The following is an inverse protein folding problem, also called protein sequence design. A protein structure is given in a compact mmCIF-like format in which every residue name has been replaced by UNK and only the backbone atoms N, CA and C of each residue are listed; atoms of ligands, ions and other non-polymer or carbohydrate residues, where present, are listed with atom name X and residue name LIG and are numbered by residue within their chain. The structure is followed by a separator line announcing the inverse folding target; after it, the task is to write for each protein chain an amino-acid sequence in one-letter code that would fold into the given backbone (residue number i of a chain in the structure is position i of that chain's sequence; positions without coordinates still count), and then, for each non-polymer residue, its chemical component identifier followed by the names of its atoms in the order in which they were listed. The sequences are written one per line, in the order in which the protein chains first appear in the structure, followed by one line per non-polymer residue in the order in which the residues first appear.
data_IF_780451636410
#
_entry.id   IF_780451636410
#
_cell.length_a   1.000
_cell.length_b   1.000
_cell.length_c   1.000
_cell.angle_alpha   90.00
_cell.angle_beta   90.00
_cell.angle_gamma   90.00
#
_symmetry.space_group_name_H-M   'P 1'
#
loop_
_entity.id
_entity.type
_entity.pdbx_description
1 polymer ?
#
# COMPACT_ATOMS: atom_id res chain seq x y z
N UNK A 1 -9.40 15.71 68.69
CA UNK A 1 -10.43 15.74 67.24
C UNK A 1 -9.07 16.50 66.37
N UNK A 2 -8.05 17.90 66.65
CA UNK A 2 -7.18 17.89 65.42
C UNK A 2 -6.40 16.90 65.27
N UNK A 3 -5.69 15.87 66.13
CA UNK A 3 -4.92 14.64 65.14
C UNK A 3 -5.55 13.84 64.47
N UNK A 4 -7.17 13.49 64.95
CA UNK A 4 -7.76 12.53 64.46
C UNK A 4 -7.79 13.39 62.60
N UNK A 5 -8.33 14.61 62.60
CA UNK A 5 -8.49 14.66 61.30
C UNK A 5 -7.42 15.39 60.51
N UNK A 6 -6.23 15.59 60.90
CA UNK A 6 -4.63 14.90 60.19
C UNK A 6 -4.03 14.00 59.80
N UNK A 7 -4.94 12.84 60.37
CA UNK A 7 -4.38 11.43 60.16
C UNK A 7 -5.55 11.21 59.05
N UNK A 8 -6.53 11.46 59.10
CA UNK A 8 -7.66 11.40 57.62
C UNK A 8 -7.27 12.01 56.98
N UNK A 9 -6.96 12.86 56.80
CA UNK A 9 -6.08 13.98 55.41
C UNK A 9 -4.81 13.37 54.73
N UNK A 10 -4.49 12.91 55.72
CA UNK A 10 -2.96 12.22 54.85
C UNK A 10 -3.47 10.37 53.95
N UNK A 11 -4.37 9.82 54.84
CA UNK A 11 -4.54 8.38 54.24
C UNK A 11 -5.28 9.33 52.71
N UNK A 12 -6.37 9.98 52.91
CA UNK A 12 -6.84 10.57 51.57
C UNK A 12 -5.59 10.90 50.50
N UNK A 13 -5.02 11.68 50.66
CA UNK A 13 -3.75 12.24 50.23
C UNK A 13 -3.13 10.93 49.58
N UNK A 14 -2.53 10.16 50.58
CA UNK A 14 -1.83 8.49 50.22
C UNK A 14 -2.69 8.20 49.37
N UNK A 15 -4.34 7.54 49.74
CA UNK A 15 -4.96 7.30 48.66
C UNK A 15 -5.03 7.66 47.41
N UNK A 16 -5.28 9.07 47.04
CA UNK A 16 -5.02 10.12 46.28
C UNK A 16 -4.00 9.97 44.84
N UNK A 17 -2.67 9.79 45.66
CA UNK A 17 -1.40 9.60 44.80
C UNK A 17 -1.06 7.92 44.31
N UNK A 18 -1.21 7.17 44.73
CA UNK A 18 -1.92 5.75 44.49
C UNK A 18 -2.68 5.38 43.14
N UNK A 19 -3.63 6.43 43.19
CA UNK A 19 -4.68 6.24 42.55
C UNK A 19 -4.03 7.09 40.80
N UNK A 20 -3.44 8.10 41.20
CA UNK A 20 -2.51 9.10 39.88
C UNK A 20 -2.19 8.05 39.58
N UNK A 21 -0.86 7.16 40.23
CA UNK A 21 0.04 6.06 39.98
C UNK A 21 -0.04 5.02 38.70
N UNK A 22 -1.44 4.68 39.69
CA UNK A 22 -2.02 3.27 38.45
C UNK A 22 -2.53 3.77 37.46
N UNK A 23 -3.52 5.11 37.32
CA UNK A 23 -3.35 5.64 35.99
C UNK A 23 -2.70 5.90 34.87
N UNK A 24 -1.40 5.75 35.45
CA UNK A 24 -0.28 5.97 34.10
C UNK A 24 0.47 4.78 34.10
N UNK A 25 -0.16 4.01 34.27
CA UNK A 25 0.04 2.43 34.03
C UNK A 25 -0.46 1.78 33.01
N UNK A 26 -1.41 2.59 32.31
CA UNK A 26 -2.21 1.83 31.22
C UNK A 26 -0.88 2.62 30.03
N UNK A 27 0.20 1.27 29.75
CA UNK A 27 0.72 1.65 28.62
C UNK A 27 -0.66 1.47 27.48
N UNK A 28 -0.11 2.66 26.85
CA UNK A 28 -0.59 2.19 25.35
C UNK A 28 -0.40 1.30 24.54
N UNK A 29 -0.60 0.45 24.37
CA UNK A 29 -0.33 -0.37 23.90
C UNK A 29 -0.52 0.01 22.34
N UNK A 30 0.88 0.37 21.72
CA UNK A 30 1.24 1.10 20.80
C UNK A 30 0.40 0.47 19.15
N UNK A 31 -0.58 0.98 18.71
CA UNK A 31 -1.24 0.30 17.66
C UNK A 31 0.05 0.07 16.83
N UNK A 32 0.46 -1.22 16.73
CA UNK A 32 1.36 -1.74 15.63
C UNK A 32 1.11 -1.05 14.59
N UNK A 33 2.11 -0.58 14.04
CA UNK A 33 1.21 0.23 12.70
C UNK A 33 2.14 -0.75 11.86
N UNK A 34 0.48 -1.29 11.08
CA UNK A 34 0.58 -1.59 9.66
C UNK A 34 1.45 -1.42 8.90
N UNK A 35 2.50 -2.26 8.34
CA UNK A 35 3.57 -1.93 7.50
C UNK A 35 3.80 -2.79 6.41
N UNK A 36 3.62 -2.68 5.19
CA UNK A 36 3.74 -3.51 4.12
C UNK A 36 5.07 -2.86 3.15
N UNK A 37 6.15 -3.65 2.62
CA UNK A 37 6.86 -2.92 1.90
C UNK A 37 6.76 -3.82 0.52
N UNK A 38 6.89 -3.39 -0.53
CA UNK A 38 7.32 -4.40 -1.82
C UNK A 38 8.81 -3.66 -2.48
N UNK A 39 8.94 -4.80 -3.12
CA UNK A 39 10.40 -4.60 -3.95
C UNK A 39 10.42 -4.78 -5.46
N UNK A 40 10.36 -3.65 -6.11
CA UNK A 40 10.10 -3.88 -7.55
C UNK A 40 11.32 -3.96 -8.25
N UNK A 41 11.92 -5.53 -8.63
CA UNK A 41 13.52 -5.75 -9.06
C UNK A 41 13.63 -5.43 -10.57
N UNK A 42 13.90 -4.41 -10.90
CA UNK A 42 14.50 -4.60 -12.53
C UNK A 42 15.77 -4.32 -13.36
N UNK A 43 16.28 -4.40 -14.56
CA UNK A 43 17.77 -5.12 -14.40
C UNK A 43 18.37 -3.19 -14.64
N UNK A 44 18.00 -2.15 -13.81
CA UNK A 44 18.33 -0.61 -14.01
C UNK A 44 18.65 -1.06 -11.96
N UNK A 45 17.94 -1.84 -11.18
CA UNK A 45 18.11 -2.09 -9.69
C UNK A 45 16.90 -2.00 -9.34
N UNK A 46 16.78 -2.08 -8.23
CA UNK A 46 15.27 -2.30 -6.97
C UNK A 46 14.62 -1.02 -6.75
N UNK A 47 13.90 -0.67 -6.75
CA UNK A 47 13.15 0.10 -6.69
C UNK A 47 11.85 -0.36 -5.17
N UNK A 48 12.45 0.19 -4.17
CA UNK A 48 11.59 0.30 -2.33
C UNK A 48 10.34 1.22 -2.30
N UNK A 49 9.41 0.42 -2.03
CA UNK A 49 8.05 0.66 -2.01
C UNK A 49 7.61 0.72 -0.41
N UNK A 50 6.94 1.48 0.04
CA UNK A 50 5.79 1.57 1.01
C UNK A 50 4.65 1.70 0.73
N UNK A 51 3.71 0.57 1.07
CA UNK A 51 2.23 0.18 1.11
C UNK A 51 1.32 0.93 1.79
N UNK A 52 0.27 0.90 1.46
CA UNK A 52 -0.70 1.83 2.57
C UNK A 52 -2.26 0.53 2.88
N UNK A 53 -2.04 -0.27 3.33
CA UNK A 53 -3.14 -1.21 3.90
C UNK A 53 -4.05 -0.97 5.03
N UNK A 54 -3.61 0.43 5.89
CA UNK A 54 -4.87 1.25 6.26
C UNK A 54 -5.46 2.14 5.55
N UNK A 55 -5.40 2.34 4.57
CA UNK A 55 -5.78 3.82 3.47
C UNK A 55 -6.24 3.17 2.42
N UNK A 56 -5.64 2.04 1.71
CA UNK A 56 -6.06 1.34 0.47
C UNK A 56 -6.14 -0.08 0.87
N UNK A 57 -6.75 -0.51 1.63
CA UNK A 57 -6.99 -2.19 2.13
C UNK A 57 -7.02 -3.09 0.90
N UNK A 58 -8.31 -2.70 0.06
CA UNK A 58 -8.63 -3.71 -0.84
C UNK A 58 -7.29 -3.54 -2.10
N UNK A 59 -7.02 -2.83 -2.43
CA UNK A 59 -5.68 -2.36 -3.44
C UNK A 59 -4.96 -2.82 -3.17
N UNK A 60 -4.73 -2.74 -1.67
CA UNK A 60 -2.69 -3.38 -1.11
C UNK A 60 -2.98 -5.12 -0.94
N UNK A 61 -4.40 -5.60 -1.00
CA UNK A 61 -4.56 -6.69 -0.76
C UNK A 61 -4.66 -7.22 -2.28
N UNK A 62 -5.43 -6.72 -3.24
CA UNK A 62 -4.97 -7.00 -4.84
C UNK A 62 -3.28 -6.87 -5.10
N UNK A 63 -2.56 -6.05 -4.72
CA UNK A 63 -1.62 -6.13 -5.57
C UNK A 63 -0.62 -7.23 -4.50
N UNK A 64 -0.66 -7.35 -3.82
CA UNK A 64 -0.19 -8.47 -2.22
C UNK A 64 -0.29 -10.16 -3.05
N UNK A 65 -1.67 -10.21 -3.30
CA UNK A 65 -2.40 -11.30 -4.27
C UNK A 65 -1.23 -11.84 -5.24
N UNK A 66 -1.83 -10.97 -6.60
CA UNK A 66 -1.36 -10.70 -7.88
C UNK A 66 0.76 -10.89 -7.66
N UNK A 67 1.24 -10.08 -6.79
CA UNK A 67 2.80 -10.82 -6.10
C UNK A 67 2.88 -11.65 -5.67
N UNK A 68 2.09 -12.28 -4.68
CA UNK A 68 2.13 -13.65 -4.39
C UNK A 68 2.31 -14.89 -5.32
N UNK A 69 1.78 -14.35 -6.77
CA UNK A 69 0.99 -15.13 -7.44
C UNK A 69 1.74 -15.05 -8.69
N UNK A 70 2.98 -14.20 -8.69
CA UNK A 70 3.93 -14.15 -9.22
C UNK A 70 3.42 -13.80 -11.10
N UNK A 71 2.10 -12.97 -10.45
CA UNK A 71 1.26 -12.03 -12.14
C UNK A 71 2.46 -11.21 -12.72
N UNK A 72 3.15 -10.54 -12.13
CA UNK A 72 3.71 -9.07 -12.49
C UNK A 72 5.37 -9.76 -12.90
N UNK A 73 6.21 -10.96 -12.87
CA UNK A 73 6.97 -11.12 -13.07
C UNK A 73 7.12 -11.59 -14.71
N UNK A 74 8.32 -11.16 -14.89
CA UNK A 74 8.53 -11.37 -16.87
C UNK A 74 7.83 -10.34 -17.52
N UNK A 75 6.65 -9.26 -16.86
CA UNK A 75 5.97 -7.61 -17.53
C UNK A 75 6.97 -6.77 -17.99
N UNK A 76 6.08 -5.77 -18.44
CA UNK A 76 7.30 -4.86 -18.80
C UNK A 76 6.42 -3.67 -18.39
N UNK A 77 7.27 -2.28 -18.18
CA UNK A 77 7.09 -1.18 -17.60
C UNK A 77 6.44 -0.67 -19.45
N UNK A 78 5.24 -0.96 -20.26
CA UNK A 78 4.56 -0.71 -21.23
C UNK A 78 4.72 0.76 -21.58
N UNK A 79 4.03 1.42 -20.72
CA UNK A 79 4.51 3.23 -20.96
C UNK A 79 4.92 4.19 -20.03
N UNK A 80 5.85 4.60 -20.10
CA UNK A 80 6.95 5.60 -19.61
C UNK A 80 6.95 6.99 -20.32
N UNK A 81 6.36 7.93 -19.23
CA UNK A 81 6.47 9.64 -20.09
C UNK A 81 7.09 10.24 -19.16
N UNK A 82 8.37 10.64 -19.69
CA UNK A 82 9.22 11.74 -19.04
C UNK A 82 8.37 12.86 -18.22
N UNK A 83 8.93 13.07 -17.37
CA UNK A 83 8.21 14.13 -15.91
C UNK A 83 7.07 14.06 -16.04
N UNK A 84 6.19 12.44 -15.75
CA UNK A 84 4.93 12.48 -15.31
C UNK A 84 5.11 10.77 -14.93
N UNK A 85 5.19 10.23 -15.07
CA UNK A 85 4.66 8.49 -14.80
C UNK A 85 5.72 7.49 -15.18
N UNK A 86 5.89 6.33 -14.75
CA UNK A 86 6.24 5.03 -15.39
C UNK A 86 5.10 4.20 -14.70
N UNK A 87 4.53 3.44 -16.06
CA UNK A 87 3.42 2.71 -15.89
C UNK A 87 3.89 1.41 -16.42
N UNK A 88 3.35 -0.03 -15.50
CA UNK A 88 3.28 -1.21 -15.82
C UNK A 88 2.03 -2.19 -15.82
N UNK A 89 2.10 -3.71 -15.16
CA UNK A 89 0.97 -4.22 -14.88
C UNK A 89 0.39 -4.89 -15.69
N UNK A 90 0.33 -4.36 -16.54
CA UNK A 90 -0.39 -5.14 -18.20
C UNK A 90 0.38 -6.14 -18.76
N UNK A 91 -0.14 -7.22 -18.39
CA UNK A 91 0.30 -9.01 -19.27
C UNK A 91 0.33 -8.87 -20.39
N UNK A 92 -0.44 -8.22 -21.56
CA UNK A 92 -0.44 -7.61 -22.82
C UNK A 92 0.98 -6.72 -22.94
N UNK A 93 0.75 -5.92 -22.36
CA UNK A 93 2.47 -5.05 -22.65
C UNK A 93 1.96 -4.06 -23.68
N UNK A 94 0.55 -3.41 -23.58
CA UNK A 94 0.19 -2.46 -24.63
C UNK A 94 -1.00 -1.26 -23.89
N UNK A 95 -0.70 -1.82 -22.80
CA UNK A 95 -2.05 -1.42 -22.22
C UNK A 95 -3.88 -1.45 -21.63
N UNK A 96 -3.93 -2.89 -22.63
CA UNK A 96 -5.44 -3.09 -22.91
C UNK A 96 -5.66 -4.55 -22.23
N UNK A 97 -4.32 -4.85 -21.33
CA UNK A 97 -4.70 -5.99 -20.45
C UNK A 97 -4.22 -6.20 -18.81
N UNK A 98 -5.02 -7.14 -18.30
CA UNK A 98 -5.27 -7.27 -17.06
C UNK A 98 -5.70 -8.45 -16.32
N UNK A 99 -6.36 -8.47 -15.16
CA UNK A 99 -6.41 -9.87 -14.47
C UNK A 99 -7.61 -10.09 -14.84
N UNK A 100 -8.51 -9.98 -15.75
CA UNK A 100 -9.77 -10.58 -15.68
C UNK A 100 -10.66 -9.92 -15.24
N UNK A 101 -10.66 -9.30 -13.94
CA UNK A 101 -11.78 -8.41 -12.95
C UNK A 101 -11.32 -6.89 -12.96
N UNK A 102 -12.26 -6.37 -12.53
CA UNK A 102 -12.14 -5.07 -12.07
C UNK A 102 -12.50 -4.59 -10.75
N UNK A 103 -11.85 -3.83 -9.95
CA UNK A 103 -12.54 -3.49 -8.41
C UNK A 103 -12.77 -2.07 -8.50
N UNK A 104 -13.39 -1.44 -7.08
CA UNK A 104 -13.66 -0.21 -7.02
C UNK A 104 -12.56 0.59 -6.66
N UNK A 105 -12.26 2.09 -6.29
CA UNK A 105 -11.51 3.00 -6.35
C UNK A 105 -12.02 3.08 -4.61
N UNK A 106 -10.62 3.59 -3.77
CA UNK A 106 -10.33 3.85 -2.50
C UNK A 106 -9.91 5.60 -2.57
N UNK A 107 -10.56 6.23 -2.92
CA UNK A 107 -10.67 7.65 -2.96
C UNK A 107 -10.48 8.23 -1.50
N UNK A 108 -10.16 9.77 -1.60
CA UNK A 108 -9.98 10.23 -0.06
C UNK A 108 -9.17 9.61 1.26
N UNK A 109 -8.33 9.00 0.63
CA UNK A 109 -7.68 8.16 1.84
C UNK A 109 -7.03 8.91 2.76
N UNK A 110 -6.21 9.93 2.45
CA UNK A 110 -5.62 10.67 3.24
C UNK A 110 -4.34 10.88 2.34
N UNK A 111 -4.11 10.66 0.79
CA UNK A 111 -2.85 10.88 0.27
C UNK A 111 -3.26 11.81 -1.07
N UNK A 112 -2.33 12.35 -1.80
CA UNK A 112 -2.33 12.92 -3.09
C UNK A 112 -1.49 13.09 -3.65
N UNK A 113 -1.60 13.73 -5.00
CA UNK A 113 -0.32 13.82 -5.68
C UNK A 113 0.68 14.93 -5.80
N UNK A 114 0.54 15.69 -4.57
CA UNK A 114 1.03 17.18 -4.03
C UNK A 114 2.84 16.33 -4.41
N UNK A 115 3.28 15.15 -4.39
CA UNK A 115 4.66 15.37 -4.35
C UNK A 115 4.76 14.25 -5.36
N UNK A 116 6.04 13.85 -5.55
CA UNK A 116 6.67 12.72 -6.72
C UNK A 116 6.73 11.37 -5.79
N UNK A 117 6.33 10.28 -6.92
CA UNK A 117 6.96 8.32 -6.06
C UNK A 117 5.59 8.41 -5.71
N UNK A 118 4.68 8.67 -5.98
CA UNK A 118 2.88 8.03 -5.89
C UNK A 118 2.87 6.50 -6.39
N UNK A 119 2.89 5.95 -5.53
CA UNK A 119 2.48 4.44 -6.92
C UNK A 119 0.35 4.19 -6.31
N UNK A 120 -0.02 4.18 -7.89
CA UNK A 120 -1.23 4.40 -7.73
C UNK A 120 -1.60 3.64 -8.80
N UNK A 121 -3.02 2.68 -8.94
CA UNK A 121 -3.78 2.29 -9.68
C UNK A 121 -3.91 2.86 -11.01
N UNK A 122 -4.01 2.45 -12.16
CA UNK A 122 -3.79 2.97 -13.67
C UNK A 122 -5.38 2.26 -13.96
N UNK A 123 -6.53 3.05 -14.31
CA UNK A 123 -7.77 2.71 -14.61
C UNK A 123 -8.12 3.29 -15.92
N UNK A 124 -9.77 3.21 -16.52
CA UNK A 124 -10.48 3.59 -17.54
C UNK A 124 -11.45 4.41 -17.05
N UNK A 125 -11.75 4.96 -15.87
CA UNK A 125 -12.45 5.48 -15.32
C UNK A 125 -12.89 5.02 -14.05
N UNK A 126 -14.53 5.18 -13.32
CA UNK A 126 -14.11 4.58 -11.85
C UNK A 126 -14.58 3.07 -12.05
N UNK A 127 -14.04 2.81 -11.15
CA UNK A 127 -14.20 1.15 -10.21
C UNK A 127 -13.61 0.15 -11.42
N UNK A 128 -12.85 0.91 -12.45
CA UNK A 128 -11.57 0.01 -13.21
C UNK A 128 -10.80 -0.53 -13.03
N UNK A 129 -10.06 -0.40 -11.89
CA UNK A 129 -8.51 -1.21 -11.29
C UNK A 129 -9.21 -2.66 -11.40
N UNK A 130 -7.39 -3.22 -12.08
CA UNK A 130 -7.00 -4.44 -11.99
C UNK A 130 -5.52 -4.14 -11.54
N UNK A 131 -5.21 -4.75 -12.59
CA UNK A 131 -3.44 -5.45 -12.23
C UNK A 131 -2.45 -3.91 -12.76
N UNK A 132 -2.69 -2.88 -13.26
CA UNK A 132 -2.02 -1.92 -13.92
C UNK A 132 -2.02 -0.70 -12.81
N UNK A 133 -0.50 -0.47 -12.87
CA UNK A 133 -0.17 0.54 -11.75
C UNK A 133 1.07 1.06 -11.68
N UNK A 134 0.98 2.70 -12.03
CA UNK A 134 2.18 3.41 -12.22
C UNK A 134 2.80 4.29 -11.18
N UNK A 135 3.84 5.08 -11.14
CA UNK A 135 4.81 5.55 -10.31
C UNK A 135 5.05 7.15 -10.67
N UNK A 136 4.54 7.61 -9.86
CA UNK A 136 5.02 9.32 -10.26
C UNK A 136 6.08 9.95 -10.42
N UNK A 137 6.70 10.31 -11.47
CA UNK A 137 8.13 11.31 -11.35
C UNK A 137 8.27 12.83 -10.90
N UNK A 138 6.94 13.22 -11.20
CA UNK A 138 6.62 14.89 -10.70
C UNK A 138 5.22 14.91 -9.82
N UNK A 139 5.07 16.20 -9.43
CA UNK A 139 3.83 16.15 -9.00
C UNK A 139 2.27 16.38 -10.14
N UNK A 140 1.94 15.84 -9.66
CA UNK A 140 0.47 15.65 -10.48
C UNK A 140 -0.58 15.81 -10.03
N UNK A 141 -1.02 17.03 -9.33
CA UNK A 141 -2.13 16.89 -8.47
C UNK A 141 -3.62 16.77 -9.14
N UNK A 142 -3.45 17.01 -10.82
CA UNK A 142 -4.86 16.52 -11.70
C UNK A 142 -5.31 15.19 -11.78
N UNK A 143 -4.36 14.06 -11.00
CA UNK A 143 -4.76 12.46 -10.86
C UNK A 143 -5.59 12.26 -9.36
N UNK A 144 -5.65 13.63 -8.95
CA UNK A 144 -6.48 13.75 -7.20
C UNK A 144 -7.76 13.47 -7.67
N UNK A 145 -8.61 12.11 -6.59
CA UNK A 145 -10.08 11.71 -6.82
C UNK A 145 -9.92 11.17 -8.54
N UNK A 146 -9.01 10.47 -9.20
CA UNK A 146 -9.22 9.62 -10.25
C UNK A 146 -8.50 8.60 -10.47
N UNK A 147 -7.42 8.39 -9.37
CA UNK A 147 -6.61 7.25 -9.39
C UNK A 147 -6.47 6.73 -7.72
N UNK A 148 -6.92 5.63 -7.37
CA UNK A 148 -6.83 5.38 -6.00
C UNK A 148 -4.95 4.74 -5.51
N UNK A 149 -4.22 6.36 -4.90
CA UNK A 149 -2.88 5.97 -4.24
C UNK A 149 -2.92 5.21 -3.61
N UNK A 150 -1.90 3.62 -3.15
CA UNK A 150 -1.66 2.70 -2.25
C UNK A 150 -0.72 2.66 -1.88
N UNK A 151 0.34 3.41 -2.07
CA UNK A 151 1.72 3.13 -1.94
C UNK A 151 2.93 4.55 -2.24
N UNK A 152 4.24 4.32 -2.13
CA UNK A 152 5.02 5.46 -2.60
C UNK A 152 6.23 5.06 -2.41
N UNK A 153 7.40 5.82 -3.28
CA UNK A 153 8.93 4.93 -3.05
C UNK A 153 9.30 5.99 -1.68
N UNK A 154 10.52 4.47 -1.57
CA UNK A 154 10.84 4.93 0.21
C UNK A 154 11.97 5.67 0.23
N UNK A 155 12.96 6.14 -0.88
CA UNK A 155 14.10 7.02 -1.48
C UNK A 155 14.38 7.81 -2.15
N UNK A 156 14.95 8.56 -1.88
CA UNK A 156 15.87 9.34 -3.36
C UNK A 156 16.50 8.39 -4.49
N UNK A 157 17.32 7.15 -3.75
CA UNK A 157 17.56 6.42 -4.81
C UNK A 157 17.02 5.12 -5.23
N UNK A 158 15.85 5.42 -4.84
CA UNK A 158 14.54 4.63 -5.34
C UNK A 158 13.98 5.33 -6.74
N UNK A 159 14.10 6.70 -6.36
CA UNK A 159 13.44 8.10 -7.34
C UNK A 159 14.66 7.50 -8.60
N UNK A 160 16.07 7.81 -8.56
CA UNK A 160 17.01 7.71 -9.42
C UNK A 160 16.87 6.81 -10.12
N UNK A 161 16.25 5.69 -9.48
CA UNK A 161 15.87 3.91 -10.21
C UNK A 161 14.82 4.58 -11.49
N UNK A 162 13.73 4.88 -10.26
CA UNK A 162 12.46 5.10 -11.06
C UNK A 162 12.75 5.63 -12.99
N UNK A 163 13.35 7.15 -12.70
CA UNK A 163 13.58 7.95 -13.25
C UNK A 163 14.91 7.16 -14.38
N UNK A 164 15.27 6.15 -14.12
CA UNK A 164 16.01 5.31 -15.65
C UNK A 164 15.32 4.42 -15.96
N UNK A 165 13.94 3.89 -15.58
CA UNK A 165 13.35 3.34 -16.37
C UNK A 165 12.81 3.93 -17.48
N UNK A 166 13.28 2.92 -19.03
CA UNK A 166 12.75 2.96 -20.36
C UNK A 166 11.03 2.43 -20.41
N UNK A 167 10.80 2.39 -21.50
CA UNK A 167 9.53 1.99 -22.05
C UNK A 167 10.01 0.50 -22.74
N UNK A 168 9.28 -0.70 -22.09
CA UNK A 168 9.79 -2.35 -22.43
C UNK A 168 11.01 -2.39 -21.69
N UNK A 169 11.36 -1.85 -20.70
CA UNK A 169 12.35 -2.44 -19.57
C UNK A 169 10.95 -3.84 -18.76
N UNK A 170 12.18 -4.48 -18.23
CA UNK A 170 11.09 -5.77 -17.81
C UNK A 170 11.60 -5.79 -16.06
N UNK A 171 10.01 -6.18 -15.38
CA UNK A 171 10.25 -6.20 -14.01
C UNK A 171 10.43 -7.65 -14.02
N UNK A 172 11.82 -7.93 -13.42
CA UNK A 172 12.06 -9.28 -13.25
C UNK A 172 11.37 -10.01 -12.28
N UNK A 173 10.61 -9.08 -11.43
CA UNK A 173 10.25 -9.37 -9.86
C UNK A 173 9.87 -8.55 -9.15
N UNK A 174 8.47 -8.97 -8.56
CA UNK A 174 8.11 -7.84 -7.12
C UNK A 174 7.92 -9.44 -6.55
N UNK A 175 8.35 -8.82 -5.11
CA UNK A 175 8.30 -9.40 -3.84
C UNK A 175 7.57 -8.22 -2.77
N UNK A 176 6.84 -8.44 -1.67
CA UNK A 176 6.24 -8.09 -0.76
C UNK A 176 6.63 -8.77 0.81
N UNK A 177 6.85 -7.79 1.93
CA UNK A 177 7.47 -8.12 3.11
C UNK A 177 6.29 -7.18 4.25
N UNK A 178 6.28 -7.90 5.10
CA UNK A 178 5.38 -7.07 6.63
C UNK A 178 4.36 -7.85 7.06
N UNK A 179 4.42 -7.54 8.40
CA UNK A 179 3.67 -8.25 9.52
C UNK A 179 1.86 -8.43 9.20
N UNK A 180 1.88 -7.24 8.57
CA UNK A 180 0.92 -6.18 8.37
C UNK A 180 -0.61 -7.42 6.86
N UNK A 181 0.70 -8.53 6.23
CA UNK A 181 -0.15 -9.22 5.26
C UNK A 181 -0.57 -10.17 5.65
N UNK A 182 -0.37 -10.56 6.49
CA UNK A 182 -1.53 -12.05 6.53
C UNK A 182 -3.02 -11.18 7.34
N UNK A 183 -2.91 -10.45 8.34
CA UNK A 183 -4.23 -9.65 8.58
C UNK A 183 -4.69 -8.85 7.80
N UNK A 184 -4.32 -8.15 6.57
CA UNK A 184 -4.83 -7.83 5.40
C UNK A 184 -5.53 -8.89 4.57
N UNK A 185 -4.88 -10.45 4.28
CA UNK A 185 -5.30 -10.79 3.08
C UNK A 185 -6.39 -11.83 4.20
N UNK A 186 -6.72 -11.83 4.92
CA UNK A 186 -7.62 -12.44 6.09
C UNK A 186 -8.98 -11.31 5.85
N UNK A 187 -8.61 -9.97 5.82
CA UNK A 187 -9.94 -9.28 6.18
C UNK A 187 -10.33 -9.14 4.37
N UNK A 188 -9.73 -9.56 3.75
CA UNK A 188 -9.88 -9.57 2.17
C UNK A 188 -10.44 -10.44 1.26
N UNK A 189 -10.55 -11.90 2.78
CA UNK A 189 -10.32 -13.08 2.33
C UNK A 189 -11.41 -13.65 1.01
N UNK A 190 -12.75 -12.63 0.92
CA UNK A 190 -13.52 -13.41 0.33
C UNK A 190 -13.23 -12.58 -1.12
N UNK A 191 -13.24 -11.38 -1.10
CA UNK A 191 -12.59 -10.77 -2.58
C UNK A 191 -11.55 -11.08 -3.22
N UNK A 192 -10.87 -11.90 -2.61
CA UNK A 192 -9.39 -12.14 -2.63
C UNK A 192 -9.86 -14.03 -3.34
N UNK A 193 -10.55 -14.21 -2.79
CA UNK A 193 -10.85 -15.80 -3.26
C UNK A 193 -12.20 -15.69 -4.70
N UNK A 194 -13.20 -14.82 -5.07
CA UNK A 194 -13.53 -14.36 -6.20
C UNK A 194 -12.27 -13.94 -7.56
N UNK A 195 -11.67 -13.02 -6.74
CA UNK A 195 -10.09 -12.82 -7.66
C UNK A 195 -9.67 -14.04 -8.28
N UNK A 196 -8.95 -15.00 -7.86
CA UNK A 196 -8.13 -16.32 -7.40
C UNK A 196 -8.87 -16.88 -8.26
N UNK A 197 -11.02 -17.04 -8.12
CA UNK A 197 -11.22 -18.13 -9.10
C UNK A 197 -11.15 -17.33 -10.60
N UNK A 198 -11.24 -16.19 -11.00
CA UNK A 198 -11.13 -15.53 -12.11
C UNK A 198 -9.19 -15.80 -12.56
N UNK A 199 -8.28 -15.58 -12.06
CA UNK A 199 -6.98 -15.94 -12.21
C UNK A 199 -6.78 -17.31 -12.40
N UNK A 200 -7.15 -18.52 -12.16
CA UNK A 200 -7.02 -19.76 -12.22
C UNK A 200 -7.84 -20.28 -13.42
N UNK A 201 -9.10 -19.28 -13.76
CA UNK A 201 -9.59 -19.84 -14.77
C UNK A 201 -8.66 -19.15 -16.40
N UNK A 202 -8.25 -18.21 -16.26
CA UNK A 202 -7.55 -17.48 -17.32
C UNK A 202 -5.96 -17.52 -17.51
N UNK A 203 -5.54 -18.59 -16.81
CA UNK A 203 -3.81 -18.69 -16.35
C UNK A 203 -3.16 -17.33 -16.04
N UNK A 204 -3.71 -16.58 -14.58
CA UNK A 204 -3.41 -15.48 -14.22
C UNK A 204 -3.08 -14.41 -15.51
N UNK A 205 -4.16 -14.54 -16.53
CA UNK A 205 -4.32 -13.33 -17.25
C UNK A 205 -3.50 -13.18 -18.37
N UNK A 206 -2.86 -14.58 -18.91
CA UNK A 206 -1.58 -14.58 -19.88
C UNK A 206 -2.69 -15.12 -21.14
N UNK A 207 -4.16 -15.42 -21.05
CA UNK A 207 -4.91 -15.65 -22.25
C UNK A 207 -5.59 -14.44 -22.78
#
# INVERSE_FOLDING_TARGET
MKKMITILLKIIFLAALDFAAQTKKTTKKGVKKMEITAVIKTEKGSINLKLYPENAPLTVANFVNLVQRKYYDGLTFHRVIADFMVQGGDPRGNGTGGPGYEFEDEFNNGFDFAVPGKLAMANRGPKTNGSQFFITTVPTDWLNNKHTIFGEIKSEADMKILKSIATSDKIISITVSGDAIKPLLEKEKERIAEWNKVLDANNNGKL
#
